data_IF_493829771253
#
_entry.id   IF_493829771253
#
_cell.length_a   1.000
_cell.length_b   1.000
_cell.length_c   1.000
_cell.angle_alpha   90.00
_cell.angle_beta   90.00
_cell.angle_gamma   90.00
#
_symmetry.space_group_name_H-M   'P 1'
#
loop_
_entity.id
_entity.type
_entity.pdbx_description
1 polymer ?
#
# COMPACT_ATOMS: atom_id res chain seq x y z
N UNK A 1 -10.68 -3.79 16.36
CA UNK A 1 -11.42 -5.24 16.27
C UNK A 1 -10.65 -5.82 15.56
N UNK A 2 -10.78 -7.73 15.45
CA UNK A 2 -10.04 -8.58 14.95
C UNK A 2 -11.10 -8.85 14.06
N UNK A 3 -10.65 -9.31 13.00
CA UNK A 3 -11.63 -9.91 12.41
C UNK A 3 -10.99 -11.14 10.96
N UNK A 4 -11.49 -12.28 10.48
CA UNK A 4 -10.82 -13.07 10.16
C UNK A 4 -12.05 -13.37 8.79
N UNK A 5 -11.20 -13.48 7.51
CA UNK A 5 -12.40 -13.75 6.14
C UNK A 5 -11.41 -14.61 5.12
N UNK A 6 -12.85 -15.53 4.40
CA UNK A 6 -12.07 -16.60 3.72
C UNK A 6 -12.54 -16.45 2.42
N UNK A 7 -13.60 -15.56 2.31
CA UNK A 7 -14.38 -14.99 0.94
C UNK A 7 -13.77 -13.38 0.96
N UNK A 8 -14.32 -12.92 -0.08
CA UNK A 8 -14.05 -11.94 -0.76
C UNK A 8 -14.89 -10.30 0.14
N UNK A 9 -14.31 -9.23 0.06
CA UNK A 9 -14.95 -8.84 1.55
C UNK A 9 -14.86 -7.04 0.89
N UNK A 10 -15.92 -6.80 1.54
CA UNK A 10 -16.30 -4.97 0.99
C UNK A 10 -16.59 -4.23 2.44
N UNK A 11 -15.94 -3.50 2.75
CA UNK A 11 -16.77 -2.48 4.19
C UNK A 11 -16.27 -1.27 4.51
N UNK A 12 -16.55 -0.57 5.54
CA UNK A 12 -16.40 0.82 5.99
C UNK A 12 -15.98 0.81 7.27
N UNK A 13 -15.11 1.43 7.76
CA UNK A 13 -14.64 1.41 9.00
C UNK A 13 -14.11 2.28 9.42
N UNK A 14 -14.14 2.91 10.73
CA UNK A 14 -13.92 4.13 11.39
C UNK A 14 -13.31 3.68 12.62
N UNK A 15 -12.05 3.75 13.00
CA UNK A 15 -10.94 3.35 14.53
C UNK A 15 -10.07 2.56 14.09
N UNK A 16 -9.67 1.70 14.67
CA UNK A 16 -8.67 0.57 14.80
C UNK A 16 -9.06 -0.18 14.65
N UNK A 17 -8.52 -1.19 13.45
CA UNK A 17 -8.91 -2.26 13.33
C UNK A 17 -7.40 -3.40 12.67
N UNK A 18 -7.70 -4.66 12.97
CA UNK A 18 -6.44 -5.64 12.46
C UNK A 18 -7.40 -6.25 12.11
N UNK A 19 -7.22 -7.26 10.76
CA UNK A 19 -7.63 -8.29 9.73
C UNK A 19 -6.92 -8.89 8.87
N UNK A 20 -7.23 -10.43 8.94
CA UNK A 20 -6.89 -11.21 8.31
C UNK A 20 -8.02 -11.95 7.07
N UNK A 21 -7.57 -11.81 5.57
CA UNK A 21 -8.52 -12.23 4.84
C UNK A 21 -7.48 -12.78 3.64
N UNK A 22 -8.21 -14.44 3.13
CA UNK A 22 -7.82 -15.12 2.10
C UNK A 22 -7.89 -14.87 0.92
N UNK A 23 -9.14 -13.84 0.72
CA UNK A 23 -9.52 -13.41 -0.33
C UNK A 23 -9.05 -12.13 -0.75
N UNK A 24 -9.84 -11.47 -2.05
CA UNK A 24 -9.93 -10.33 -2.18
C UNK A 24 -10.62 -9.22 -1.59
N UNK A 25 -10.14 -8.12 -1.31
CA UNK A 25 -10.68 -7.37 -0.37
C UNK A 25 -10.87 -5.46 -1.09
N UNK A 26 -12.07 -4.98 -0.60
CA UNK A 26 -11.97 -3.70 -0.96
C UNK A 26 -12.76 -2.94 0.43
N UNK A 27 -11.68 -2.21 0.92
CA UNK A 27 -12.51 -0.90 2.03
C UNK A 27 -12.00 0.40 2.00
N UNK A 28 -12.91 0.94 2.93
CA UNK A 28 -12.49 2.70 2.93
C UNK A 28 -12.72 2.72 4.49
N UNK A 29 -11.99 3.24 4.87
CA UNK A 29 -11.34 3.30 6.26
C UNK A 29 -10.67 4.99 6.74
N UNK A 30 -11.49 5.52 7.77
CA UNK A 30 -10.94 6.67 8.70
C UNK A 30 -10.09 6.04 9.75
N UNK A 31 -9.06 6.03 9.73
CA UNK A 31 -8.24 4.93 11.39
C UNK A 31 -7.48 4.52 11.05
N UNK A 32 -6.71 3.89 11.91
CA UNK A 32 -5.42 3.04 11.96
C UNK A 32 -5.42 1.76 11.98
N UNK A 33 -4.88 0.88 11.14
CA UNK A 33 -5.73 -0.32 10.44
C UNK A 33 -4.11 -1.20 10.01
N UNK A 34 -4.18 -2.18 10.53
CA UNK A 34 -3.39 -3.58 10.11
C UNK A 34 -4.08 -4.94 9.53
N UNK A 35 -3.65 -5.22 8.07
CA UNK A 35 -4.32 -6.35 7.67
C UNK A 35 -3.10 -6.99 7.01
N UNK A 36 -3.20 -8.09 6.62
CA UNK A 36 -3.12 -9.24 6.15
C UNK A 36 -4.25 -9.58 5.08
N UNK A 37 -3.96 -9.59 3.58
CA UNK A 37 -4.11 -10.39 2.59
C UNK A 37 -3.81 -11.42 1.76
N UNK A 38 -4.07 -12.30 1.21
CA UNK A 38 -3.51 -13.10 0.80
C UNK A 38 -3.81 -13.21 -0.85
N UNK A 39 -4.76 -12.22 -1.24
CA UNK A 39 -5.03 -12.04 -2.60
C UNK A 39 -5.07 -10.41 -3.06
N UNK A 40 -5.90 -9.86 -4.23
CA UNK A 40 -6.18 -8.33 -4.36
C UNK A 40 -6.61 -7.58 -2.91
N UNK A 41 -6.08 -6.36 -2.76
CA UNK A 41 -6.48 -5.63 -1.97
C UNK A 41 -6.46 -3.89 -2.65
N UNK A 42 -7.79 -3.52 -2.68
CA UNK A 42 -7.89 -2.41 -2.60
C UNK A 42 -8.46 -1.37 -1.81
N UNK A 43 -7.87 -0.20 -1.27
CA UNK A 43 -7.98 0.55 -0.06
C UNK A 43 -7.82 2.11 -0.49
N UNK A 44 -8.86 2.71 0.47
CA UNK A 44 -8.93 4.38 0.34
C UNK A 44 -9.08 4.25 1.94
N UNK A 45 -7.73 5.04 2.43
CA UNK A 45 -7.80 5.70 4.16
C UNK A 45 -7.52 6.70 4.16
N UNK A 46 -7.23 7.75 5.48
CA UNK A 46 -6.82 8.85 5.18
C UNK A 46 -5.88 9.45 6.75
N UNK A 47 -5.38 7.91 7.63
CA UNK A 47 -4.70 8.34 9.13
C UNK A 47 -3.39 7.49 8.73
N UNK A 48 -3.29 5.69 9.10
CA UNK A 48 -1.88 5.03 9.39
C UNK A 48 -2.51 3.80 9.48
N UNK A 49 -1.60 3.27 8.32
CA UNK A 49 -1.84 2.21 7.81
C UNK A 49 -0.60 0.79 7.97
N UNK A 50 -0.96 -0.46 8.42
CA UNK A 50 0.70 -1.33 8.02
C UNK A 50 -0.05 -2.43 7.35
N UNK A 51 0.05 -2.81 5.92
CA UNK A 51 -0.58 -3.56 5.05
C UNK A 51 0.57 -4.76 4.53
N UNK A 52 -0.22 -5.88 4.48
CA UNK A 52 0.96 -7.40 3.49
C UNK A 52 -0.32 -7.76 2.86
N UNK A 53 0.07 -7.78 1.56
CA UNK A 53 -0.37 -8.62 0.15
C UNK A 53 0.70 -9.40 -0.12
N UNK A 54 0.14 -10.34 -0.51
CA UNK A 54 0.87 -11.58 -1.58
C UNK A 54 0.54 -11.44 -2.91
N UNK A 55 -0.37 -10.62 -3.62
CA UNK A 55 -0.92 -10.61 -4.69
C UNK A 55 -0.96 -9.11 -5.51
N UNK A 56 -1.67 -8.41 -5.11
CA UNK A 56 -2.11 -7.41 -5.86
C UNK A 56 -2.32 -5.91 -4.81
N UNK A 57 -1.68 -4.90 -4.57
CA UNK A 57 -2.58 -3.68 -3.64
C UNK A 57 -2.70 -2.50 -4.87
N UNK A 58 -3.62 -2.08 -4.43
CA UNK A 58 -4.34 -0.71 -4.65
C UNK A 58 -4.53 0.14 -3.57
N UNK A 59 -3.85 1.47 -3.72
CA UNK A 59 -4.78 1.97 -2.56
C UNK A 59 -4.71 3.56 -3.03
N UNK A 60 -5.54 4.57 -2.43
CA UNK A 60 -5.14 5.83 -2.24
C UNK A 60 -5.56 6.56 -1.35
N UNK A 61 -4.76 7.81 -0.79
CA UNK A 61 -4.83 7.99 0.90
C UNK A 61 -3.57 8.62 1.48
N UNK A 62 -3.91 9.17 2.27
CA UNK A 62 -3.15 10.18 3.51
C UNK A 62 -2.22 10.04 4.54
N UNK A 63 -1.05 9.99 4.75
CA UNK A 63 -0.53 10.20 6.33
C UNK A 63 0.64 8.81 5.96
N UNK A 64 0.67 8.12 7.65
CA UNK A 64 1.66 7.07 7.18
C UNK A 64 1.31 5.95 7.43
N UNK A 65 2.14 5.27 5.62
CA UNK A 65 1.81 4.08 5.31
C UNK A 65 3.34 3.09 5.61
N UNK A 66 2.62 1.76 5.58
CA UNK A 66 3.87 0.92 6.24
C UNK A 66 3.40 -0.06 4.98
N UNK A 67 3.73 -0.85 3.87
CA UNK A 67 3.39 -1.41 2.84
C UNK A 67 4.12 -2.67 2.39
N UNK A 68 4.14 -4.23 2.25
CA UNK A 68 4.21 -4.87 2.05
C UNK A 68 4.10 -5.60 0.56
N UNK A 69 4.08 -5.77 -0.35
CA UNK A 69 3.70 -6.73 -1.63
C UNK A 69 4.78 -7.54 -1.94
N UNK A 70 4.20 -8.92 -2.12
CA UNK A 70 4.88 -9.95 -3.24
C UNK A 70 4.65 -9.67 -4.70
N UNK A 71 3.62 -8.89 -5.10
CA UNK A 71 3.21 -8.58 -6.46
C UNK A 71 3.18 -7.53 -6.70
N UNK A 72 1.71 -6.53 -7.45
CA UNK A 72 2.41 -5.47 -7.78
C UNK A 72 1.12 -4.68 -7.08
N UNK A 73 2.28 -3.36 -6.96
CA UNK A 73 1.68 -2.27 -6.34
C UNK A 73 1.30 -0.94 -6.96
N UNK A 74 0.00 -0.31 -6.84
CA UNK A 74 -0.51 1.46 -7.32
C UNK A 74 -0.80 2.01 -6.38
N UNK A 75 -0.47 2.80 -5.91
CA UNK A 75 -0.73 3.70 -5.45
C UNK A 75 -0.42 5.25 -5.17
N UNK A 76 -1.58 6.22 -4.82
CA UNK A 76 -1.91 7.84 -4.88
C UNK A 76 -1.80 7.95 -2.92
N UNK A 77 -1.23 9.09 -2.86
CA UNK A 77 -0.15 8.87 -1.47
C UNK A 77 -0.06 10.72 -1.02
N UNK A 78 -0.18 10.82 -0.47
CA UNK A 78 0.15 12.43 0.80
C UNK A 78 0.68 11.67 2.15
N UNK A 79 2.01 11.60 1.99
CA UNK A 79 2.41 11.81 3.34
C UNK A 79 3.84 11.38 3.94
N UNK A 80 4.17 10.37 4.66
CA UNK A 80 5.21 9.36 5.46
C UNK A 80 4.90 7.93 4.80
N UNK A 81 5.92 7.44 3.78
CA UNK A 81 5.58 6.33 3.33
C UNK A 81 6.89 5.48 2.93
N UNK A 82 6.75 4.20 3.77
CA UNK A 82 7.27 3.11 3.46
C UNK A 82 7.04 2.12 2.73
N UNK A 83 7.79 1.19 1.75
CA UNK A 83 7.01 0.30 0.81
C UNK A 83 8.51 -1.16 0.47
N UNK A 84 7.97 -1.81 0.63
CA UNK A 84 8.65 -2.65 -0.24
C UNK A 84 7.88 -4.18 -1.15
N UNK A 85 8.03 -4.33 -2.29
CA UNK A 85 7.17 -4.87 -3.74
C UNK A 85 8.63 -5.88 -4.16
N UNK A 86 8.36 -6.90 -3.98
CA UNK A 86 8.96 -7.74 -5.03
C UNK A 86 8.54 -7.89 -6.45
N UNK A 87 7.74 -7.06 -7.06
CA UNK A 87 7.40 -7.71 -8.67
C UNK A 87 7.52 -5.94 -9.20
N UNK A 88 6.20 -5.51 -9.27
CA UNK A 88 6.31 -3.95 -9.82
C UNK A 88 5.20 -3.05 -9.23
N UNK A 89 5.73 -2.12 -8.92
CA UNK A 89 5.21 -0.46 -8.12
C UNK A 89 5.17 0.59 -9.23
N UNK A 90 4.21 0.84 -9.48
CA UNK A 90 3.54 2.23 -9.78
C UNK A 90 3.24 3.19 -8.31
N UNK A 91 3.82 4.74 -8.63
CA UNK A 91 3.54 5.53 -7.58
C UNK A 91 3.17 6.73 -7.71
N UNK A 92 2.19 7.78 -7.48
CA UNK A 92 1.97 8.93 -6.85
C UNK A 92 2.06 9.43 -6.07
N UNK A 93 2.88 10.50 -5.25
CA UNK A 93 3.08 10.49 -3.84
C UNK A 93 3.67 12.01 -3.55
N UNK A 94 3.68 12.64 -2.65
CA UNK A 94 3.81 13.75 -2.42
C UNK A 94 4.05 13.75 -1.04
N UNK A 95 5.41 13.97 -0.52
CA UNK A 95 6.00 13.67 1.05
C UNK A 95 7.42 13.05 1.16
N UNK A 96 7.79 12.42 2.28
CA UNK A 96 8.82 11.22 2.24
C UNK A 96 8.61 9.96 1.78
N UNK A 97 9.27 9.87 1.21
CA UNK A 97 8.89 7.98 0.80
C UNK A 97 10.70 7.26 0.67
N UNK A 98 10.59 5.91 0.98
CA UNK A 98 11.43 5.27 1.42
C UNK A 98 10.96 3.74 1.25
N UNK A 99 11.85 3.19 -0.11
CA UNK A 99 11.15 2.40 -0.58
C UNK A 99 11.96 1.23 -1.31
N UNK A 100 11.88 -0.70 -1.50
CA UNK A 100 12.40 -1.13 -2.17
C UNK A 100 11.74 -1.74 -2.94
N UNK A 101 12.45 -1.89 -4.10
CA UNK A 101 11.71 -3.07 -5.33
C UNK A 101 12.45 -4.05 -5.72
N UNK A 102 11.88 -5.52 -5.93
CA UNK A 102 12.49 -6.40 -6.89
C UNK A 102 12.40 -6.48 -8.36
N UNK A 103 11.62 -5.88 -8.83
CA UNK A 103 11.39 -5.67 -10.18
C UNK A 103 10.96 -4.31 -10.72
N UNK A 104 9.80 -3.79 -11.41
CA UNK A 104 9.73 -2.53 -12.18
C UNK A 104 9.18 -1.24 -11.46
N UNK A 105 9.85 -0.47 -11.69
CA UNK A 105 9.31 0.56 -10.82
C UNK A 105 8.77 1.82 -12.05
N UNK A 106 7.87 2.97 -11.73
CA UNK A 106 7.62 4.14 -12.38
C UNK A 106 6.84 5.02 -11.43
N UNK A 107 7.76 6.27 -11.29
CA UNK A 107 6.94 7.02 -9.77
C UNK A 107 7.53 7.99 -10.60
N UNK A 108 6.23 8.77 -9.73
CA UNK A 108 5.87 10.70 -9.77
C UNK A 108 5.88 11.18 -8.43
N UNK A 109 7.20 11.93 -8.05
CA UNK A 109 6.59 11.78 -6.53
C UNK A 109 7.52 13.85 -6.60
N UNK A 110 6.62 14.23 -5.66
CA UNK A 110 7.16 15.67 -4.83
C UNK A 110 7.42 15.24 -3.19
N UNK A 111 9.01 15.60 -3.39
CA UNK A 111 9.76 15.53 -1.61
C UNK A 111 10.74 14.50 -1.73
N UNK A 112 11.17 14.44 -0.44
CA UNK A 112 12.20 13.50 -0.29
C UNK A 112 12.07 12.11 -0.65
N UNK A 113 13.04 11.66 -1.21
CA UNK A 113 12.89 10.12 -1.37
C UNK A 113 14.31 9.48 -1.23
N UNK A 114 14.12 8.28 -0.65
CA UNK A 114 15.34 7.03 -0.96
C UNK A 114 14.95 6.01 -1.53
N UNK A 115 15.56 5.30 -2.26
CA UNK A 115 15.20 4.18 -3.03
C UNK A 115 16.38 3.29 -3.45
N UNK A 116 15.87 1.70 -3.43
CA UNK A 116 16.26 0.51 -3.50
C UNK A 116 15.76 0.04 -4.78
N UNK A 117 16.53 -0.23 -6.02
CA UNK A 117 15.34 -0.82 -6.95
C UNK A 117 16.60 -2.48 -7.94
N UNK A 118 15.82 -3.23 -7.50
CA UNK A 118 16.60 -4.66 -8.12
C UNK A 118 16.10 -4.56 -9.87
N UNK A 119 15.98 -4.24 -10.44
CA UNK A 119 15.24 -3.62 -11.72
C UNK A 119 14.89 -2.63 -13.15
N UNK A 120 13.87 -2.45 -13.48
CA UNK A 120 13.80 -1.10 -14.62
C UNK A 120 13.21 -0.27 -13.44
N UNK A 121 13.52 1.30 -13.82
CA UNK A 121 12.82 2.20 -12.92
C UNK A 121 12.77 3.47 -14.31
N UNK A 122 11.81 4.09 -13.83
CA UNK A 122 11.83 5.19 -14.54
C UNK A 122 11.18 6.43 -12.71
N UNK A 123 11.65 7.37 -13.22
CA UNK A 123 11.33 8.60 -12.14
C UNK A 123 10.94 9.65 -12.81
N UNK A 124 10.05 10.28 -11.87
CA UNK A 124 9.53 11.95 -11.77
C UNK A 124 9.84 12.69 -10.96
N UNK A 125 10.45 13.51 -10.37
CA UNK A 125 10.42 13.72 -9.08
C UNK A 125 10.69 15.86 -9.22
N UNK A 126 10.06 16.32 -8.39
CA UNK A 126 10.39 17.96 -8.46
C UNK A 126 10.40 17.77 -7.17
#
# INVERSE_FOLDING_TARGET
MVQWCNGAMVQWCDGEIVRWCNAAMAQWCDGAIVRWCNAAMVQWCNVAMVQWCNCAMVQCGNGAMVQCCNGAMVQWCDGEIVRWCNAAMVQWCNGAVVQWCNGAMVKLCDGAMRQWCNGAMVQWCQ
#
